data_IF_108723650847
#
_entry.id   IF_108723650847
#
_cell.length_a   1.000
_cell.length_b   1.000
_cell.length_c   1.000
_cell.angle_alpha   90.00
_cell.angle_beta   90.00
_cell.angle_gamma   90.00
#
_symmetry.space_group_name_H-M   'P 1'
#
loop_
_entity.id
_entity.type
_entity.pdbx_description
1 polymer ?
#
# COMPACT_ATOMS: atom_id res chain seq x y z
N UNK A 1 -3.22 -14.15 -4.82
CA UNK A 1 -1.68 -13.90 -4.66
C UNK A 1 -1.59 -12.92 -5.28
N UNK A 2 -0.74 -11.51 -4.37
CA UNK A 2 -0.11 -10.88 -4.88
C UNK A 2 1.28 -10.40 -4.66
N UNK A 3 1.65 -9.00 -5.33
CA UNK A 3 3.23 -8.76 -5.39
C UNK A 3 3.56 -8.65 -4.02
N UNK A 4 5.03 -8.88 -3.37
CA UNK A 4 5.44 -8.80 -2.00
C UNK A 4 6.15 -7.80 -1.92
N UNK A 5 5.20 -6.47 -1.54
CA UNK A 5 5.83 -5.00 -1.55
C UNK A 5 5.38 -4.74 -0.01
N UNK A 6 6.20 -3.30 0.58
CA UNK A 6 5.90 -3.02 1.67
C UNK A 6 4.38 -2.17 1.94
N UNK A 7 3.95 -1.44 0.68
CA UNK A 7 3.13 -1.51 0.43
C UNK A 7 1.96 -2.22 0.73
N UNK A 8 1.82 -3.51 0.20
CA UNK A 8 1.03 -4.80 0.62
C UNK A 8 1.28 -5.15 2.27
N UNK A 9 2.25 -5.18 2.42
CA UNK A 9 1.94 -4.72 4.26
C UNK A 9 1.53 -4.35 5.16
N UNK A 10 1.39 -3.01 4.86
CA UNK A 10 0.87 -1.72 4.93
C UNK A 10 -0.73 -2.35 5.29
N UNK A 11 -1.57 -2.93 4.23
CA UNK A 11 -2.84 -3.07 4.13
C UNK A 11 -3.09 -4.32 4.66
N UNK A 12 -2.73 -5.58 4.39
CA UNK A 12 -2.58 -6.67 5.36
C UNK A 12 -2.41 -6.47 6.72
N UNK A 13 -1.42 -5.68 7.70
CA UNK A 13 -1.20 -5.62 9.00
C UNK A 13 -2.60 -5.32 9.60
N UNK A 14 -3.63 -4.24 9.09
CA UNK A 14 -4.95 -4.34 9.97
C UNK A 14 -6.19 -5.03 9.77
N UNK A 15 -5.94 -5.61 8.61
CA UNK A 15 -6.48 -6.84 8.44
C UNK A 15 -6.52 -7.77 9.37
N UNK A 16 -5.24 -8.55 9.38
CA UNK A 16 -4.61 -9.45 10.68
C UNK A 16 -5.21 -8.76 11.70
N UNK A 17 -5.05 -7.35 12.45
CA UNK A 17 -4.91 -7.12 13.56
C UNK A 17 -6.49 -7.47 14.14
N UNK A 18 -7.30 -6.74 13.24
CA UNK A 18 -8.93 -6.56 13.04
C UNK A 18 -9.44 -7.79 13.72
N UNK A 19 -8.94 -9.02 12.72
CA UNK A 19 -9.19 -10.53 12.97
C UNK A 19 -8.69 -10.69 14.07
N UNK A 20 -7.84 -10.88 14.71
CA UNK A 20 -6.83 -11.18 15.64
C UNK A 20 -7.95 -11.29 17.05
N UNK A 21 -8.31 -9.38 17.15
CA UNK A 21 -9.04 -8.90 17.94
C UNK A 21 -10.39 -9.37 18.19
N UNK A 22 -10.91 -9.85 16.95
CA UNK A 22 -12.21 -10.74 16.71
C UNK A 22 -12.04 -12.19 17.24
N UNK A 23 -11.12 -12.75 16.87
CA UNK A 23 -10.89 -13.81 17.42
C UNK A 23 -10.87 -14.27 19.16
N UNK A 24 -9.99 -13.63 19.41
CA UNK A 24 -10.15 -13.49 21.23
C UNK A 24 -11.13 -12.94 21.32
N UNK A 25 -11.67 -12.23 21.06
CA UNK A 25 -13.54 -11.66 21.07
C UNK A 25 -14.46 -12.69 21.34
N UNK A 26 -14.19 -13.77 20.24
CA UNK A 26 -15.26 -15.00 20.09
C UNK A 26 -15.87 -14.37 19.09
N UNK A 27 -15.44 -13.77 18.00
CA UNK A 27 -16.48 -13.14 17.35
C UNK A 27 -16.31 -13.54 15.90
N UNK A 28 -16.66 -13.62 14.89
CA UNK A 28 -16.68 -13.96 13.38
C UNK A 28 -15.10 -12.76 13.04
N UNK A 29 -14.61 -13.61 11.96
CA UNK A 29 -13.74 -13.01 10.97
C UNK A 29 -14.02 -12.43 9.65
N UNK A 30 -14.37 -10.86 9.97
CA UNK A 30 -14.93 -10.59 8.47
C UNK A 30 -13.85 -9.83 8.02
N UNK A 31 -12.71 -9.27 8.33
CA UNK A 31 -11.58 -8.28 7.89
C UNK A 31 -11.19 -9.10 6.71
N UNK A 32 -11.19 -8.44 5.40
CA UNK A 32 -10.90 -9.07 4.08
C UNK A 32 -9.65 -8.24 3.67
N UNK A 33 -8.81 -8.86 3.15
CA UNK A 33 -7.86 -8.21 2.17
C UNK A 33 -8.22 -7.93 0.96
N UNK A 34 -7.86 -7.13 -0.08
CA UNK A 34 -8.63 -7.48 -1.58
C UNK A 34 -6.97 -7.35 -2.23
N UNK A 35 -6.34 -7.37 -1.83
CA UNK A 35 -4.52 -8.19 -1.99
C UNK A 35 -3.93 -6.54 -2.89
N UNK A 36 -4.58 -6.19 -2.82
CA UNK A 36 -3.78 -4.10 -2.67
C UNK A 36 -2.08 -4.31 -2.35
N UNK A 37 -1.63 -3.96 -3.46
CA UNK A 37 -0.44 -3.74 -3.45
C UNK A 37 0.51 -2.59 -4.28
N UNK A 38 1.56 -1.56 -4.38
CA UNK A 38 2.19 -0.51 -5.24
C UNK A 38 3.59 -1.03 -5.33
N UNK A 39 3.83 -0.70 -6.58
CA UNK A 39 4.83 -1.22 -6.78
C UNK A 39 5.35 0.88 -7.04
N UNK A 40 6.65 1.51 -6.77
CA UNK A 40 6.71 2.95 -7.25
C UNK A 40 7.80 2.56 -8.25
N UNK A 41 7.89 2.65 -9.39
CA UNK A 41 8.79 2.23 -10.62
C UNK A 41 9.30 3.60 -11.09
N UNK A 42 10.40 3.42 -10.68
CA UNK A 42 11.34 4.94 -10.99
C UNK A 42 11.90 4.47 -12.67
N UNK A 43 11.32 5.21 -13.06
CA UNK A 43 11.51 5.71 -14.79
C UNK A 43 12.76 6.31 -15.14
N UNK A 44 13.12 6.94 -14.29
CA UNK A 44 14.54 8.21 -14.29
C UNK A 44 14.94 9.15 -13.16
N UNK A 45 15.53 9.86 -13.16
CA UNK A 45 15.62 11.18 -12.29
C UNK A 45 14.34 11.99 -12.10
N UNK A 46 13.93 12.35 -11.61
CA UNK A 46 12.56 13.01 -11.65
C UNK A 46 11.31 12.37 -11.83
N UNK A 47 11.52 10.66 -11.93
CA UNK A 47 10.04 10.49 -12.74
C UNK A 47 9.99 9.19 -12.41
N UNK A 48 8.97 8.89 -12.02
CA UNK A 48 8.03 7.72 -11.59
C UNK A 48 6.61 7.61 -11.83
N UNK A 49 6.38 6.28 -12.45
CA UNK A 49 4.96 5.65 -12.46
C UNK A 49 4.65 5.16 -11.00
N UNK A 50 3.40 5.60 -10.70
CA UNK A 50 2.89 4.45 -9.28
C UNK A 50 1.95 3.14 -10.25
N UNK A 51 2.56 2.13 -10.25
CA UNK A 51 1.50 1.20 -10.37
C UNK A 51 0.73 0.31 -8.75
N UNK A 52 -0.33 0.81 -8.83
CA UNK A 52 -1.20 0.05 -7.64
C UNK A 52 -2.15 -0.68 -8.62
N UNK A 53 -2.55 -2.24 -7.35
CA UNK A 53 -3.34 -3.07 -8.13
C UNK A 53 -4.00 -4.31 -7.21
N UNK A 54 -5.08 -4.66 -7.32
CA UNK A 54 -5.41 -5.63 -6.32
C UNK A 54 -5.10 -7.11 -6.52
N UNK A 55 -5.89 -8.21 -6.38
CA UNK A 55 -5.61 -9.39 -6.81
C UNK A 55 -6.01 -10.26 -8.17
N UNK A 56 -7.00 -9.33 -8.33
CA UNK A 56 -7.47 -9.46 -10.26
C UNK A 56 -6.50 -8.54 -10.86
N UNK A 57 -5.71 -7.76 -10.73
CA UNK A 57 -4.30 -6.86 -11.63
C UNK A 57 -5.38 -5.77 -11.91
N UNK A 58 -6.31 -5.66 -11.65
CA UNK A 58 -7.10 -3.95 -11.58
C UNK A 58 -6.44 -2.83 -10.96
N UNK A 59 -6.29 -1.92 -11.55
CA UNK A 59 -5.91 -0.35 -10.66
C UNK A 59 -6.41 0.15 -10.09
N UNK A 60 -6.04 -0.28 -8.83
CA UNK A 60 -6.51 0.40 -7.27
C UNK A 60 -5.40 1.76 -7.38
N UNK A 61 -5.54 2.99 -7.88
CA UNK A 61 -4.74 3.86 -7.53
C UNK A 61 -5.64 5.05 -6.83
N UNK A 62 -4.50 5.16 -5.71
CA UNK A 62 -4.57 5.80 -4.40
C UNK A 62 -4.67 7.44 -4.85
N UNK A 63 -4.38 7.98 -5.94
CA UNK A 63 -4.85 9.24 -6.25
C UNK A 63 -5.41 9.61 -7.45
N UNK A 64 -6.50 10.22 -7.86
CA UNK A 64 -7.64 10.86 -8.96
C UNK A 64 -6.84 11.54 -10.11
N UNK A 65 -5.75 10.86 -10.05
CA UNK A 65 -4.70 11.21 -11.39
C UNK A 65 -4.04 9.94 -12.46
N UNK A 66 -4.51 9.82 -13.08
CA UNK A 66 -3.45 8.75 -13.88
C UNK A 66 -1.91 8.44 -13.87
N UNK A 67 -1.70 7.37 -12.60
CA UNK A 67 -0.88 7.19 -11.98
C UNK A 67 0.36 6.17 -13.42
N UNK A 68 0.03 5.64 -14.42
CA UNK A 68 0.35 4.96 -15.55
C UNK A 68 1.14 5.96 -16.21
N UNK A 69 1.25 7.40 -16.12
CA UNK A 69 1.48 8.10 -16.66
C UNK A 69 3.02 8.38 -15.68
N UNK A 70 4.36 9.15 -16.46
CA UNK A 70 5.72 9.39 -15.91
C UNK A 70 5.58 10.44 -14.23
N UNK A 71 5.12 10.77 -13.59
CA UNK A 71 4.93 11.78 -12.29
C UNK A 71 6.32 12.34 -11.63
N UNK A 72 6.69 13.44 -11.67
CA UNK A 72 7.18 13.98 -10.76
C UNK A 72 6.86 14.42 -9.48
N UNK A 73 5.69 14.42 -9.35
CA UNK A 73 5.03 14.68 -7.60
C UNK A 73 5.29 12.78 -7.20
N UNK A 74 4.67 11.78 -7.88
CA UNK A 74 5.08 10.30 -7.51
C UNK A 74 6.39 10.05 -7.26
N UNK A 75 7.73 10.69 -7.69
CA UNK A 75 9.12 10.24 -7.60
C UNK A 75 9.23 11.15 -6.45
N UNK A 76 9.07 12.01 -5.79
CA UNK A 76 9.28 13.50 -4.62
C UNK A 76 8.31 12.34 -3.93
N UNK A 77 7.08 11.75 -3.90
CA UNK A 77 6.36 10.98 -2.70
C UNK A 77 7.31 10.00 -2.28
N UNK A 78 7.54 9.10 -3.44
CA UNK A 78 8.58 7.83 -3.19
C UNK A 78 10.05 7.99 -2.27
N UNK A 79 10.56 9.38 -2.64
CA UNK A 79 11.78 9.81 -2.32
C UNK A 79 11.78 10.39 -0.90
N UNK A 80 10.85 10.73 -0.30
CA UNK A 80 10.84 12.15 0.97
C UNK A 80 9.93 11.50 1.42
N UNK A 81 8.58 11.56 1.19
CA UNK A 81 7.56 10.84 2.13
C UNK A 81 7.24 9.68 2.45
N UNK A 82 7.62 8.40 1.51
CA UNK A 82 7.69 7.19 1.79
C UNK A 82 8.63 6.36 3.26
N UNK A 83 9.43 7.25 3.28
CA UNK A 83 10.84 6.84 4.35
C UNK A 83 10.16 7.54 5.66
N UNK A 84 9.41 9.18 5.77
CA UNK A 84 8.85 9.60 7.09
C UNK A 84 7.27 8.55 7.63
N UNK A 85 6.58 7.81 6.39
CA UNK A 85 5.33 7.12 6.60
C UNK A 85 5.82 6.17 6.98
N UNK A 86 7.12 5.40 6.49
CA UNK A 86 7.21 4.01 7.55
C UNK A 86 7.92 3.86 8.47
N UNK A 87 9.18 5.15 8.56
CA UNK A 87 9.72 5.03 9.95
C UNK A 87 9.03 5.50 11.09
N UNK A 88 8.11 6.65 11.21
CA UNK A 88 6.64 7.36 11.93
C UNK A 88 5.71 6.85 12.06
N UNK A 89 5.23 6.15 11.32
CA UNK A 89 3.95 5.54 10.61
C UNK A 89 3.78 4.28 11.10
N UNK A 90 4.06 3.24 10.18
CA UNK A 90 4.44 1.95 9.47
C UNK A 90 4.84 1.22 10.68
N UNK A 91 5.84 1.21 11.20
CA UNK A 91 6.29 0.59 12.08
C UNK A 91 6.33 1.03 13.59
N UNK A 92 5.40 1.89 13.85
CA UNK A 92 4.60 2.34 15.03
C UNK A 92 3.15 1.93 15.02
N UNK A 93 2.53 1.22 13.66
CA UNK A 93 1.43 0.57 13.90
C UNK A 93 0.50 1.55 13.97
N UNK A 94 0.99 2.80 13.68
CA UNK A 94 -0.09 4.37 13.11
C UNK A 94 -0.78 4.22 11.71
N UNK A 95 -0.37 3.74 10.66
CA UNK A 95 -0.92 3.46 9.41
C UNK A 95 -0.69 1.96 8.99
#
# INVERSE_FOLDING_TARGET
PTSKTAAAIRKQAPTVVQNLKSLIAGKPLTATYNGYTSCPLVTGYGKLVLAEFDYDKNPDETFPINQAQERWSMWLLKKYLLPVLYWRGMLKGRV
#
